data_IF_496584978119
#
_entry.id   IF_496584978119
#
_cell.length_a   1.000
_cell.length_b   1.000
_cell.length_c   1.000
_cell.angle_alpha   90.00
_cell.angle_beta   90.00
_cell.angle_gamma   90.00
#
_symmetry.space_group_name_H-M   'P 1'
#
loop_
_entity.id
_entity.type
_entity.pdbx_description
1 polymer ?
#
# COMPACT_ATOMS: atom_id res chain seq x y z
N UNK A 1 16.72 10.79 -11.14
CA UNK A 1 15.69 11.02 -9.87
C UNK A 1 15.91 10.21 -8.76
N UNK A 2 15.81 10.48 -7.65
CA UNK A 2 16.02 10.44 -5.91
C UNK A 2 14.68 9.57 -6.18
N UNK A 3 14.34 8.39 -5.19
CA UNK A 3 13.43 7.86 -5.55
C UNK A 3 12.85 8.40 -4.10
N UNK A 4 11.45 8.88 -4.09
CA UNK A 4 10.90 9.26 -2.73
C UNK A 4 10.38 7.98 -2.03
N UNK A 5 11.03 7.84 -0.67
CA UNK A 5 10.68 7.13 0.29
C UNK A 5 9.47 7.64 1.25
N UNK A 6 8.88 6.68 1.60
CA UNK A 6 7.31 6.91 2.03
C UNK A 6 7.47 5.71 3.23
N UNK A 7 6.73 5.56 4.26
CA UNK A 7 6.06 4.99 5.43
C UNK A 7 5.05 4.21 4.99
N UNK A 8 5.12 2.75 4.27
CA UNK A 8 3.62 2.50 4.13
C UNK A 8 3.08 1.63 5.48
N UNK A 9 1.76 2.05 6.11
CA UNK A 9 1.51 1.00 6.94
C UNK A 9 0.03 0.94 6.38
N UNK A 10 0.06 -0.90 6.12
CA UNK A 10 -0.82 -1.30 5.74
C UNK A 10 -1.95 -1.93 7.33
N UNK A 11 -3.16 -1.59 7.22
CA UNK A 11 -4.01 -1.87 7.97
C UNK A 11 -5.72 -1.87 7.75
N UNK A 12 -6.48 -1.80 8.96
CA UNK A 12 -7.96 -3.16 8.03
C UNK A 12 -9.07 -1.82 8.13
N UNK A 13 -9.66 -2.14 7.08
CA UNK A 13 -11.29 -1.24 7.17
C UNK A 13 -12.39 -2.43 7.05
N UNK A 14 -13.55 -1.29 7.48
CA UNK A 14 -14.71 -2.39 7.40
C UNK A 14 -15.39 -3.26 6.26
N UNK A 15 -15.22 -2.69 5.14
CA UNK A 15 -15.44 -2.29 3.47
C UNK A 15 -14.13 -4.00 3.09
N UNK A 16 -13.00 -4.12 3.41
CA UNK A 16 -11.94 -4.76 3.25
C UNK A 16 -12.19 -6.30 4.31
N UNK A 17 -12.97 -6.12 5.55
CA UNK A 17 -13.59 -6.95 6.71
C UNK A 17 -14.94 -8.04 5.60
N UNK A 18 -15.39 -7.24 5.13
CA UNK A 18 -17.08 -7.32 5.08
C UNK A 18 -16.47 -8.31 3.38
N UNK A 19 -15.54 -7.77 2.45
CA UNK A 19 -15.58 -8.16 1.19
C UNK A 19 -14.52 -10.13 1.72
N UNK A 20 -13.92 -9.95 2.53
CA UNK A 20 -13.16 -11.89 2.75
C UNK A 20 -14.14 -12.65 2.92
N UNK A 21 -15.50 -12.25 3.49
CA UNK A 21 -16.41 -12.95 3.63
C UNK A 21 -17.27 -13.36 2.56
N UNK A 22 -17.32 -12.60 1.57
CA UNK A 22 -17.29 -12.69 0.60
C UNK A 22 -16.94 -13.37 -0.83
N UNK A 23 -15.35 -13.34 -0.70
CA UNK A 23 -14.71 -13.95 -1.40
C UNK A 23 -13.39 -13.27 -1.72
N UNK A 24 -12.10 -13.42 -1.36
CA UNK A 24 -10.74 -13.03 -1.90
C UNK A 24 -10.65 -12.46 -3.40
N UNK A 25 -11.64 -13.76 -4.32
CA UNK A 25 -11.09 -12.92 -5.83
C UNK A 25 -12.05 -12.23 -6.55
N UNK A 26 -13.28 -11.17 -5.56
CA UNK A 26 -14.46 -10.92 -6.36
C UNK A 26 -13.30 -9.15 -6.67
N UNK A 27 -13.67 -8.69 -7.62
CA UNK A 27 -12.90 -7.56 -8.23
C UNK A 27 -13.18 -6.43 -7.09
N UNK A 28 -14.21 -6.67 -5.99
CA UNK A 28 -14.71 -5.47 -5.14
C UNK A 28 -12.87 -5.54 -3.94
N UNK A 29 -12.90 -6.78 -3.97
CA UNK A 29 -11.93 -7.07 -2.89
C UNK A 29 -10.58 -6.76 -3.19
N UNK A 30 -10.42 -6.60 -4.70
CA UNK A 30 -9.09 -6.45 -5.47
C UNK A 30 -9.03 -5.26 -5.35
N UNK A 31 -10.30 -4.16 -5.74
CA UNK A 31 -9.83 -3.05 -5.71
C UNK A 31 -9.90 -2.12 -4.23
N UNK A 32 -10.30 -2.88 -3.12
CA UNK A 32 -9.74 -2.68 -1.85
C UNK A 32 -8.74 -2.55 -1.58
N UNK A 33 -8.04 -4.06 -1.81
CA UNK A 33 -6.86 -3.99 -1.34
C UNK A 33 -5.45 -3.81 -2.00
N UNK A 34 -5.77 -3.19 -3.31
CA UNK A 34 -5.12 -2.49 -4.57
C UNK A 34 -5.16 -1.39 -3.99
N UNK A 35 -5.80 -0.23 -3.50
CA UNK A 35 -6.38 1.02 -3.30
C UNK A 35 -5.46 1.51 -2.47
N UNK A 36 -4.45 2.41 -3.01
CA UNK A 36 -3.35 3.51 -1.77
C UNK A 36 -3.40 4.69 -1.49
N UNK A 37 -4.01 5.11 -0.64
CA UNK A 37 -4.34 6.22 0.23
C UNK A 37 -2.71 7.47 0.01
N UNK A 38 -2.95 8.24 -0.21
CA UNK A 38 -2.07 9.14 0.09
C UNK A 38 -2.20 10.65 0.17
N UNK A 39 -1.30 11.24 0.90
CA UNK A 39 -1.84 12.62 1.30
C UNK A 39 -2.02 13.58 -0.40
N UNK A 40 -2.53 14.78 -0.01
CA UNK A 40 -2.55 15.51 -1.23
C UNK A 40 -1.34 16.11 -1.44
N UNK A 41 -0.68 16.23 -0.37
CA UNK A 41 0.99 16.87 -0.61
C UNK A 41 1.89 16.54 -1.75
N UNK A 42 1.84 14.63 -1.34
CA UNK A 42 2.52 13.91 -1.84
C UNK A 42 1.93 12.91 -3.16
N UNK A 43 0.71 13.09 -3.76
CA UNK A 43 -0.06 13.13 -4.81
C UNK A 43 0.89 14.30 -5.51
N UNK A 44 0.57 15.86 -4.75
CA UNK A 44 1.25 16.63 -5.97
C UNK A 44 2.43 16.23 -6.22
N UNK A 45 3.42 15.97 -5.20
CA UNK A 45 4.49 16.19 -5.30
C UNK A 45 5.33 14.81 -6.09
N UNK A 46 4.44 14.01 -6.50
CA UNK A 46 4.58 12.77 -7.74
C UNK A 46 3.64 12.84 -8.61
N UNK A 47 3.26 14.03 -8.63
CA UNK A 47 2.32 14.64 -10.02
C UNK A 47 1.67 13.81 -10.60
N UNK A 48 0.93 12.95 -9.27
CA UNK A 48 -0.55 12.29 -9.60
C UNK A 48 -1.40 12.46 -8.92
N UNK A 49 -2.87 11.69 -9.64
CA UNK A 49 -4.09 12.23 -9.44
C UNK A 49 -4.91 10.94 -8.98
N UNK A 50 -5.84 10.68 -8.46
CA UNK A 50 -7.14 10.05 -8.12
C UNK A 50 -6.82 9.16 -9.03
N UNK A 51 -6.42 7.75 -8.92
CA UNK A 51 -6.49 6.78 -10.22
C UNK A 51 -5.57 6.48 -11.19
N UNK A 52 -4.27 7.52 -10.94
CA UNK A 52 -2.83 6.93 -11.54
C UNK A 52 -2.98 5.76 -10.62
N UNK A 53 -1.75 4.90 -11.16
CA UNK A 53 -0.74 3.46 -10.66
C UNK A 53 0.43 3.56 -10.68
N UNK A 54 0.51 3.18 -9.22
CA UNK A 54 1.93 3.44 -8.82
C UNK A 54 2.42 1.91 -8.61
N UNK A 55 3.80 2.05 -9.24
CA UNK A 55 4.84 0.73 -8.30
C UNK A 55 4.93 1.23 -6.51
N UNK A 56 4.68 0.09 -6.08
CA UNK A 56 5.21 0.26 -4.58
C UNK A 56 7.02 -0.28 -4.62
N UNK A 57 7.51 -0.52 -4.18
CA UNK A 57 8.73 -1.38 -3.89
C UNK A 57 9.64 -1.25 -2.68
N UNK A 58 9.47 -3.08 -1.91
CA UNK A 58 10.85 -2.66 -0.98
C UNK A 58 12.26 -3.46 -1.65
N UNK A 59 12.31 -3.83 -0.69
CA UNK A 59 14.04 -4.59 -0.92
C UNK A 59 13.86 -6.18 -1.78
N UNK A 60 12.87 -6.64 -1.22
CA UNK A 60 12.07 -8.04 -1.40
C UNK A 60 11.35 -7.95 -2.37
N UNK A 61 10.45 -6.93 -2.80
CA UNK A 61 9.44 -7.35 -4.10
C UNK A 61 8.63 -5.95 -4.17
N UNK A 62 7.75 -6.04 -5.48
CA UNK A 62 6.97 -5.01 -5.71
C UNK A 62 5.51 -5.23 -5.66
N UNK A 63 4.43 -4.21 -5.63
CA UNK A 63 3.39 -4.61 -6.02
C UNK A 63 2.84 -2.97 -6.46
N UNK A 64 1.76 -3.46 -7.76
CA UNK A 64 0.79 -1.98 -8.18
C UNK A 64 -0.06 -1.82 -7.28
N UNK A 65 -0.51 -0.44 -7.19
CA UNK A 65 -1.69 0.23 -6.46
C UNK A 65 -1.90 1.38 -7.66
N UNK A 66 -3.64 1.34 -7.08
CA UNK A 66 -4.55 2.67 -7.67
C UNK A 66 -4.50 3.68 -6.39
N UNK A 67 -3.83 4.55 -6.60
CA UNK A 67 -3.41 5.82 -5.78
C UNK A 67 -5.07 6.52 -5.76
N UNK A 68 -5.35 7.10 -4.28
CA UNK A 68 -6.43 8.12 -3.81
C UNK A 68 -5.81 8.83 -2.57
N UNK A 69 -6.30 9.87 -3.31
CA UNK A 69 -5.94 11.18 -2.23
C UNK A 69 -7.27 10.75 -0.68
N UNK A 70 -6.35 10.61 -0.29
CA UNK A 70 -6.96 10.84 1.60
C UNK A 70 -6.28 11.64 2.48
N UNK A 71 -6.66 11.02 3.69
CA UNK A 71 -6.19 12.10 5.10
C UNK A 71 -5.72 11.68 5.76
N UNK A 72 -4.38 11.17 5.46
CA UNK A 72 -2.93 10.51 6.00
C UNK A 72 -2.07 11.54 5.83
N UNK A 73 -0.90 11.79 7.07
CA UNK A 73 0.02 12.21 6.93
C UNK A 73 0.80 12.59 6.06
N UNK A 74 1.63 13.78 5.43
CA UNK A 74 2.66 13.66 4.58
C UNK A 74 3.81 12.85 4.84
N UNK A 75 4.55 11.68 3.80
CA UNK A 75 5.41 10.77 4.50
C UNK A 75 4.67 9.37 4.38
N UNK A 76 3.31 9.40 4.79
CA UNK A 76 2.46 8.09 5.25
C UNK A 76 1.75 7.90 3.90
N UNK A 77 1.60 6.59 3.73
CA UNK A 77 0.98 5.76 2.94
C UNK A 77 -0.15 4.71 3.52
N UNK A 78 -1.11 4.63 3.33
CA UNK A 78 -2.46 3.38 4.19
C UNK A 78 -3.04 2.95 2.62
N UNK A 79 -2.87 1.68 3.06
CA UNK A 79 -3.29 0.26 2.37
C UNK A 79 -4.33 -0.39 3.55
N UNK A 80 -5.05 -0.81 2.85
CA UNK A 80 -5.95 -2.19 3.16
C UNK A 80 -5.19 -3.63 3.21
N UNK A 81 -4.81 -4.43 4.28
CA UNK A 81 -3.67 -5.29 4.25
C UNK A 81 -4.42 -6.21 3.26
N UNK A 82 -3.83 -7.01 2.19
CA UNK A 82 -4.18 -7.61 1.04
C UNK A 82 -2.96 -8.40 0.30
N UNK A 83 -2.96 -9.75 -0.39
CA UNK A 83 -2.42 -10.60 -1.19
C UNK A 83 -1.11 -9.54 -1.93
N UNK A 84 -1.73 -7.88 -2.36
CA UNK A 84 -0.41 -7.15 -2.84
C UNK A 84 0.43 -6.54 -1.65
N UNK A 85 0.15 -6.34 -0.28
CA UNK A 85 1.09 -6.05 0.70
C UNK A 85 2.00 -6.99 1.09
N UNK A 86 1.54 -8.49 1.00
CA UNK A 86 2.24 -9.51 1.46
C UNK A 86 3.17 -9.63 0.50
N UNK A 87 3.35 -9.02 -0.51
CA UNK A 87 4.33 -9.22 -1.71
C UNK A 87 5.41 -8.19 -1.30
N UNK A 88 5.39 -7.06 -0.81
CA UNK A 88 5.84 -6.58 0.30
C UNK A 88 7.03 -6.55 1.29
N UNK A 89 6.51 -7.66 1.93
CA UNK A 89 6.78 -8.42 3.12
C UNK A 89 8.02 -9.05 3.07
N UNK A 90 9.01 -8.70 4.01
CA UNK A 90 10.54 -9.60 3.81
C UNK A 90 9.91 -10.78 5.15
N UNK A 91 11.09 -11.74 4.95
CA UNK A 91 11.28 -13.12 5.94
C UNK A 91 11.40 -12.75 6.92
N UNK A 92 12.33 -11.92 7.41
CA UNK A 92 12.75 -11.23 8.97
C UNK A 92 12.52 -11.24 9.59
N UNK A 93 12.18 -11.77 11.61
CA UNK A 93 10.98 -11.78 12.22
C UNK A 93 11.47 -11.21 13.31
N UNK A 94 13.31 -10.90 13.24
CA UNK A 94 13.37 -10.16 14.75
C UNK A 94 13.44 -11.03 16.05
N UNK A 95 13.42 -12.62 15.55
CA UNK A 95 13.00 -13.47 16.46
C UNK A 95 11.57 -13.33 17.39
N UNK A 96 10.72 -12.96 17.00
CA UNK A 96 9.71 -12.71 17.37
C UNK A 96 8.43 -14.21 16.43
N UNK A 97 9.10 -14.26 15.12
CA UNK A 97 8.38 -15.59 14.96
C UNK A 97 7.38 -14.64 13.93
N UNK A 98 7.03 -13.14 13.99
CA UNK A 98 6.24 -12.20 12.89
C UNK A 98 7.25 -11.65 11.87
N UNK A 99 6.81 -11.59 11.11
CA UNK A 99 7.56 -10.66 9.91
C UNK A 99 7.07 -9.32 10.41
N UNK A 100 7.81 -8.29 10.01
CA UNK A 100 7.53 -6.89 9.51
C UNK A 100 6.73 -6.48 8.69
N UNK A 101 5.49 -6.17 9.17
CA UNK A 101 3.48 -6.34 8.20
C UNK A 101 3.45 -5.09 8.33
N UNK A 102 4.34 -3.45 8.76
CA UNK A 102 4.17 -2.12 8.85
C UNK A 102 4.83 -1.11 9.44
N UNK A 103 5.02 -0.15 8.75
CA UNK A 103 5.61 0.89 9.01
C UNK A 103 7.01 0.53 9.10
N UNK A 104 7.13 0.43 7.49
CA UNK A 104 8.32 -0.06 6.76
C UNK A 104 8.52 1.02 5.79
N UNK A 105 9.88 1.38 5.12
CA UNK A 105 10.04 2.28 4.37
C UNK A 105 9.58 1.82 2.55
N UNK A 106 9.28 2.11 1.55
CA UNK A 106 8.75 1.95 0.39
C UNK A 106 9.42 2.63 -0.49
N UNK A 107 9.91 2.63 -1.78
CA UNK A 107 9.41 3.19 -2.92
C UNK A 107 8.58 3.38 -3.57
N UNK A 108 7.78 4.56 -3.81
CA UNK A 108 6.85 4.30 -5.03
C UNK A 108 7.02 5.33 -6.28
N UNK A 109 7.30 4.83 -7.46
CA UNK A 109 7.39 4.85 -9.02
C UNK A 109 6.07 5.13 -10.04
N UNK A 110 5.61 6.19 -10.07
CA UNK A 110 4.90 6.75 -11.30
C UNK A 110 4.34 5.62 -12.02
N UNK A 111 3.79 4.70 -12.70
CA UNK A 111 3.63 4.19 -13.72
C UNK A 111 3.26 5.29 -15.18
#
# INVERSE_FOLDING_TARGET
MTAKRFLLNPMRTAKQGTNINVGKFTDEYNEVVTTLTVSPADMESLGLKDGDRVLVRTEVGEAEFRCETGNVPDGLLFVPYGPPTCRLMGGSTDGTGMPTSKGWDVEVIPV
#
